data_IF_122356966834
#
_entry.id   IF_122356966834
#
_cell.length_a   1.000
_cell.length_b   1.000
_cell.length_c   1.000
_cell.angle_alpha   90.00
_cell.angle_beta   90.00
_cell.angle_gamma   90.00
#
_symmetry.space_group_name_H-M   'P 1'
#
loop_
_entity.id
_entity.type
_entity.pdbx_description
1 polymer ?
#
# COMPACT_ATOMS: atom_id res chain seq x y z
N UNK A 1 27.15 7.56 -2.34
CA UNK A 1 25.91 6.32 -2.00
C UNK A 1 25.87 6.05 -0.63
N UNK A 2 24.22 6.82 -0.07
CA UNK A 2 24.84 6.34 1.23
C UNK A 2 24.33 4.58 1.67
N UNK A 3 24.84 4.09 2.79
CA UNK A 3 25.12 2.83 3.08
C UNK A 3 23.43 3.10 3.18
N UNK A 4 22.87 2.21 3.54
CA UNK A 4 21.57 1.46 4.00
C UNK A 4 21.51 1.35 5.74
N UNK A 5 21.52 1.88 6.82
CA UNK A 5 21.45 1.87 7.77
C UNK A 5 20.45 0.48 8.20
N UNK A 6 20.92 -0.47 9.09
CA UNK A 6 20.18 -1.84 9.55
C UNK A 6 19.38 -1.89 10.34
N UNK A 7 18.13 -1.77 10.95
CA UNK A 7 17.14 -1.97 12.46
C UNK A 7 16.43 -3.53 12.53
N UNK A 8 16.98 -3.57 13.45
CA UNK A 8 16.17 -5.25 13.99
C UNK A 8 15.28 -5.30 14.93
N UNK A 9 13.65 -5.24 14.67
CA UNK A 9 12.57 -4.67 15.51
C UNK A 9 12.61 -5.87 16.65
N UNK A 10 12.92 -6.82 16.54
CA UNK A 10 12.75 -7.73 17.39
C UNK A 10 12.97 -7.70 18.69
N UNK A 11 14.41 -6.90 18.91
CA UNK A 11 14.93 -6.46 19.62
C UNK A 11 14.67 -5.20 20.64
N UNK A 12 13.77 -4.74 20.55
CA UNK A 12 13.04 -3.37 20.88
C UNK A 12 14.41 -2.24 21.84
N UNK A 13 15.94 -2.13 21.32
CA UNK A 13 16.56 -1.12 21.73
C UNK A 13 17.23 -0.35 20.54
N UNK A 14 16.91 0.78 20.87
CA UNK A 14 17.98 1.73 19.74
C UNK A 14 18.37 2.10 20.91
N UNK A 15 19.98 1.77 20.17
CA UNK A 15 21.27 1.84 20.14
C UNK A 15 21.10 3.43 18.79
N UNK A 16 21.22 4.16 19.87
CA UNK A 16 21.66 5.76 19.14
C UNK A 16 22.75 6.00 19.40
N UNK A 17 23.37 5.00 18.30
CA UNK A 17 25.40 5.46 18.43
C UNK A 17 25.13 5.96 16.62
N UNK A 18 25.06 7.55 17.25
CA UNK A 18 25.45 8.45 16.16
C UNK A 18 24.39 9.26 15.26
N UNK A 19 24.20 10.38 15.27
CA UNK A 19 24.02 11.66 13.91
C UNK A 19 22.36 11.26 13.90
N UNK A 20 21.87 11.68 14.51
CA UNK A 20 20.18 12.18 13.67
C UNK A 20 20.49 12.86 12.27
N UNK A 21 19.95 12.36 11.08
CA UNK A 21 19.91 12.85 10.26
C UNK A 21 19.14 14.68 10.25
N UNK A 22 19.95 15.43 9.29
CA UNK A 22 19.49 16.46 9.00
C UNK A 22 17.93 16.74 8.65
N UNK A 23 17.82 15.24 7.79
CA UNK A 23 16.71 14.90 6.50
C UNK A 23 15.75 14.05 7.68
N UNK A 24 14.15 13.93 7.50
CA UNK A 24 13.84 13.14 7.61
C UNK A 24 14.09 11.67 7.05
N UNK A 25 14.45 10.10 7.44
CA UNK A 25 14.79 9.24 7.34
C UNK A 25 13.70 8.36 6.46
N UNK A 26 13.21 7.98 5.67
CA UNK A 26 12.15 6.55 5.07
C UNK A 26 12.36 6.03 5.19
N UNK A 27 11.39 4.73 5.71
CA UNK A 27 12.09 3.14 5.63
C UNK A 27 11.42 2.97 3.98
N UNK A 28 12.76 2.38 3.43
CA UNK A 28 12.77 1.76 2.04
C UNK A 28 12.92 0.40 1.74
N UNK A 29 13.15 -0.65 2.79
CA UNK A 29 12.87 -1.86 2.43
C UNK A 29 12.36 -2.61 4.11
N UNK A 30 11.44 -3.88 3.59
CA UNK A 30 10.98 -4.38 5.04
C UNK A 30 11.57 -5.86 4.49
N UNK A 31 12.59 -6.46 5.18
CA UNK A 31 12.24 -8.33 4.90
C UNK A 31 12.42 -8.86 5.64
N UNK A 32 11.01 -9.54 5.91
CA UNK A 32 10.18 -9.92 6.78
C UNK A 32 10.87 -11.42 6.62
N UNK A 33 11.61 -12.24 6.20
CA UNK A 33 12.76 -13.47 6.37
C UNK A 33 13.04 -13.02 7.64
N UNK A 34 14.16 -11.88 7.20
CA UNK A 34 15.08 -11.44 8.25
C UNK A 34 14.76 -10.37 9.07
N UNK A 35 13.18 -10.02 8.85
CA UNK A 35 12.82 -9.13 10.31
C UNK A 35 13.74 -7.15 10.52
N UNK A 36 14.32 -7.59 9.23
CA UNK A 36 15.57 -6.31 9.36
C UNK A 36 14.53 -5.74 8.47
N UNK A 37 14.56 -4.25 8.55
CA UNK A 37 13.97 -2.99 7.90
C UNK A 37 15.72 -2.32 7.52
N UNK A 38 14.91 -1.32 6.58
CA UNK A 38 16.35 -0.69 5.61
C UNK A 38 15.89 1.17 5.49
N UNK A 39 16.27 1.69 5.95
CA UNK A 39 15.92 3.32 5.33
C UNK A 39 16.99 3.59 4.57
N UNK A 40 16.61 5.35 4.38
CA UNK A 40 17.76 6.31 3.07
C UNK A 40 16.79 7.39 2.96
N UNK A 41 17.45 8.73 2.72
CA UNK A 41 16.71 9.82 2.47
C UNK A 41 16.30 9.96 1.04
N UNK A 42 16.42 8.50 0.27
CA UNK A 42 15.34 8.77 -1.08
C UNK A 42 14.11 7.57 -0.89
N UNK A 43 12.87 8.12 -0.90
CA UNK A 43 12.01 7.18 -1.38
C UNK A 43 12.02 6.22 -2.57
N UNK A 44 13.41 5.39 -2.52
CA UNK A 44 13.83 4.49 -3.62
C UNK A 44 12.35 2.99 -3.27
N UNK A 45 11.49 2.95 -2.59
CA UNK A 45 10.74 1.83 -2.74
C UNK A 45 9.47 2.07 -2.65
N UNK A 46 8.95 2.98 -2.57
CA UNK A 46 7.50 3.83 -3.01
C UNK A 46 7.01 2.68 -4.38
N UNK A 47 6.60 1.36 -3.80
CA UNK A 47 6.05 0.06 -5.13
C UNK A 47 4.97 1.04 -5.61
N UNK A 48 4.72 1.70 -6.88
CA UNK A 48 4.12 2.67 -7.66
C UNK A 48 3.70 1.40 -8.55
N UNK A 49 2.06 1.15 -8.22
CA UNK A 49 1.16 0.19 -8.90
C UNK A 49 0.20 0.95 -9.42
N UNK A 50 -0.49 0.72 -10.83
CA UNK A 50 -1.68 0.66 -11.57
C UNK A 50 -2.63 0.34 -11.05
N UNK A 51 -2.19 -1.24 -11.14
CA UNK A 51 -3.15 -2.62 -10.88
C UNK A 51 -2.53 -3.19 -9.28
N UNK A 52 -3.85 -2.89 -8.73
CA UNK A 52 -4.11 -4.14 -7.25
C UNK A 52 -4.42 -5.40 -7.34
N UNK A 53 -4.12 -6.24 -6.51
CA UNK A 53 -5.24 -7.63 -6.19
C UNK A 53 -5.32 -7.42 -4.97
N UNK A 54 -6.73 -7.66 -4.58
CA UNK A 54 -7.34 -7.77 -3.38
C UNK A 54 -7.84 -8.92 -2.95
N UNK A 55 -7.92 -9.49 -1.81
CA UNK A 55 -8.16 -10.65 -1.10
C UNK A 55 -9.42 -10.88 -0.36
N UNK A 56 -10.10 -9.98 0.26
CA UNK A 56 -11.11 -10.12 1.40
C UNK A 56 -11.76 -8.97 0.93
N UNK A 57 -13.02 -9.09 0.59
CA UNK A 57 -14.27 -8.07 0.41
C UNK A 57 -15.12 -7.94 1.74
N UNK A 58 -14.91 -6.80 2.41
CA UNK A 58 -16.26 -6.38 2.96
C UNK A 58 -16.96 -5.34 2.72
N UNK A 59 -18.36 -6.17 2.42
CA UNK A 59 -19.51 -5.78 1.54
C UNK A 59 -19.21 -6.42 -0.29
N UNK A 60 -20.24 -7.92 -0.15
CA UNK A 60 -20.17 -8.14 -1.98
C UNK A 60 -20.48 -7.73 -2.93
N UNK A 61 -19.30 -6.66 -3.77
CA UNK A 61 -19.91 -6.44 -5.01
C UNK A 61 -19.89 -7.66 -6.25
N UNK A 62 -21.15 -8.29 -6.38
CA UNK A 62 -21.18 -8.74 -7.18
C UNK A 62 -20.35 -8.99 -8.26
N UNK A 63 -19.66 -10.62 -8.96
CA UNK A 63 -19.23 -10.40 -10.05
C UNK A 63 -19.50 -10.01 -11.29
N UNK A 64 -19.05 -8.92 -11.99
CA UNK A 64 -19.43 -8.52 -13.51
C UNK A 64 -18.76 -8.48 -14.27
N UNK A 65 -18.97 -8.92 -15.34
CA UNK A 65 -18.05 -9.28 -17.01
C UNK A 65 -17.59 -8.06 -17.26
N UNK A 66 -17.95 -6.68 -16.63
CA UNK A 66 -17.55 -5.14 -17.34
C UNK A 66 -16.91 -4.61 -15.86
N UNK A 67 -16.00 -4.64 -16.31
CA UNK A 67 -15.40 -3.22 -15.20
C UNK A 67 -16.57 -1.95 -13.86
N UNK A 68 -15.90 -1.99 -13.25
CA UNK A 68 -16.91 -0.87 -12.65
C UNK A 68 -15.87 0.52 -12.28
N UNK A 69 -16.44 1.70 -12.97
CA UNK A 69 -15.86 2.81 -12.31
C UNK A 69 -16.44 3.50 -11.02
N UNK A 70 -15.03 3.57 -10.18
CA UNK A 70 -14.97 3.75 -9.12
C UNK A 70 -14.17 4.46 -8.51
N UNK A 71 -14.14 5.29 -7.49
CA UNK A 71 -12.79 5.91 -6.91
C UNK A 71 -12.77 4.74 -5.35
N UNK A 72 -11.27 4.82 -4.85
CA UNK A 72 -10.77 3.62 -3.80
C UNK A 72 -9.61 4.96 -3.28
N UNK A 73 -9.84 4.38 -1.80
CA UNK A 73 -8.81 4.70 -0.85
C UNK A 73 -7.62 3.77 -0.01
N UNK A 74 -6.44 3.90 -0.33
CA UNK A 74 -5.57 3.07 0.17
C UNK A 74 -5.12 3.28 1.71
N UNK A 75 -5.44 4.82 1.62
CA UNK A 75 -4.67 4.78 2.89
C UNK A 75 -5.67 5.87 3.85
N UNK A 76 -5.87 5.95 5.08
CA UNK A 76 -6.58 6.97 5.89
C UNK A 76 -6.76 8.29 5.95
N UNK A 77 -5.53 8.94 5.30
CA UNK A 77 -5.02 10.21 4.75
C UNK A 77 -5.31 10.55 3.48
N UNK A 78 -5.51 9.77 2.80
CA UNK A 78 -5.15 9.86 1.63
C UNK A 78 -6.51 10.02 0.65
N UNK A 79 -6.55 11.22 -0.42
CA UNK A 79 -7.60 11.24 -1.12
C UNK A 79 -8.21 10.24 -1.68
N UNK A 80 -9.33 10.26 -2.39
CA UNK A 80 -10.01 8.92 -3.07
C UNK A 80 -9.47 9.15 -4.46
N UNK A 81 -8.59 7.94 -5.20
CA UNK A 81 -7.90 7.87 -6.28
C UNK A 81 -9.22 7.67 -7.19
N UNK A 82 -9.30 7.58 -8.66
CA UNK A 82 -10.21 6.97 -9.38
C UNK A 82 -10.03 6.10 -10.11
N UNK A 83 -10.59 5.15 -10.43
CA UNK A 83 -10.14 3.97 -11.00
C UNK A 83 -11.21 3.09 -11.73
N UNK A 84 -10.68 1.74 -12.23
CA UNK A 84 -11.69 0.59 -12.61
C UNK A 84 -11.50 -0.99 -12.04
N UNK A 85 -12.26 -1.03 -11.50
CA UNK A 85 -12.55 -2.19 -10.58
C UNK A 85 -13.07 -3.51 -11.11
N UNK A 86 -12.53 -4.19 -11.43
CA UNK A 86 -12.57 -5.89 -12.01
C UNK A 86 -12.85 -6.99 -10.80
N UNK A 87 -13.84 -7.53 -11.03
CA UNK A 87 -14.66 -8.45 -10.19
C UNK A 87 -14.76 -9.71 -10.74
N UNK A 88 -14.20 -10.49 -10.09
CA UNK A 88 -14.37 -11.69 -10.81
C UNK A 88 -14.89 -12.70 -9.93
N UNK A 89 -15.22 -14.14 -10.09
CA UNK A 89 -15.78 -14.99 -8.82
C UNK A 89 -14.68 -15.41 -7.69
N UNK A 90 -13.96 -15.30 -8.20
CA UNK A 90 -12.55 -15.51 -6.55
C UNK A 90 -11.39 -14.46 -6.61
N UNK A 91 -11.73 -13.16 -7.48
CA UNK A 91 -10.89 -12.16 -7.28
C UNK A 91 -11.25 -11.06 -7.46
N UNK A 92 -11.02 -9.72 -6.82
CA UNK A 92 -10.81 -8.93 -7.58
C UNK A 92 -9.66 -7.90 -7.56
N UNK A 93 -9.40 -6.43 -8.33
CA UNK A 93 -8.48 -6.22 -8.47
C UNK A 93 -8.58 -4.63 -9.26
N UNK A 94 -8.09 -3.85 -8.57
CA UNK A 94 -8.32 -2.35 -9.59
C UNK A 94 -7.26 -1.91 -10.14
N UNK A 95 -7.98 -1.80 -11.25
CA UNK A 95 -6.99 -0.35 -12.22
C UNK A 95 -6.88 1.06 -11.63
N UNK A 96 -5.75 1.93 -11.27
CA UNK A 96 -6.49 3.28 -10.75
C UNK A 96 -5.73 3.88 -12.36
N UNK A 97 -6.18 5.33 -12.64
CA UNK A 97 -6.71 6.06 -13.52
C UNK A 97 -4.17 6.70 -13.78
N UNK A 98 -4.43 6.83 -12.45
CA UNK A 98 -2.79 7.30 -12.18
C UNK A 98 -2.25 6.15 -10.77
N UNK A 99 -1.12 5.82 -11.61
CA UNK A 99 -0.05 5.45 -10.73
C UNK A 99 -0.35 5.30 -9.21
N UNK A 100 -0.65 4.53 -8.11
CA UNK A 100 -0.58 5.02 -6.76
C UNK A 100 0.48 4.72 -5.88
N UNK A 101 1.11 5.21 -5.15
CA UNK A 101 2.36 5.86 -4.16
C UNK A 101 1.98 4.68 -3.06
N UNK A 102 3.46 4.01 -2.64
CA UNK A 102 3.30 3.42 -1.36
C UNK A 102 2.79 3.01 -0.65
N UNK A 103 1.92 1.82 -1.50
CA UNK A 103 1.06 0.88 -1.43
C UNK A 103 1.88 -0.20 -1.12
N UNK A 104 1.15 -0.92 -0.01
CA UNK A 104 2.23 -2.14 0.83
C UNK A 104 0.97 -3.17 0.95
N UNK A 105 1.30 -4.27 1.11
CA UNK A 105 0.54 -5.97 1.31
C UNK A 105 0.29 -5.76 2.59
N UNK A 106 -1.10 -5.94 2.67
CA UNK A 106 -1.50 -6.11 4.38
C UNK A 106 -2.48 -4.41 4.15
N UNK A 107 -2.35 -3.71 3.85
CA UNK A 107 -3.08 -2.36 4.05
C UNK A 107 -4.63 -2.82 3.33
N UNK A 108 -5.42 -1.73 4.24
CA UNK A 108 -7.22 -2.22 3.47
C UNK A 108 -6.89 -0.79 2.51
N UNK A 109 -7.82 -1.34 1.41
CA UNK A 109 -8.27 -0.26 0.52
C UNK A 109 -10.04 -0.42 0.68
N UNK A 110 -10.47 0.85 0.83
CA UNK A 110 -12.01 1.02 0.56
C UNK A 110 -12.70 1.59 -0.77
N UNK A 111 -13.60 0.88 -1.44
CA UNK A 111 -14.01 1.56 -2.78
C UNK A 111 -15.47 1.91 -2.41
N UNK A 112 -15.48 2.70 -3.24
CA UNK A 112 -16.72 3.80 -3.29
C UNK A 112 -17.28 4.32 -4.70
N UNK A 113 -18.53 4.17 -4.82
CA UNK A 113 -19.13 4.65 -5.53
C UNK A 113 -19.63 6.26 -5.34
N UNK A 114 -19.00 6.98 -5.97
CA UNK A 114 -19.32 8.43 -5.46
C UNK A 114 -18.67 8.98 -3.81
N UNK A 115 -19.96 8.63 -3.28
CA UNK A 115 -19.81 9.30 -2.10
C UNK A 115 -20.38 7.96 -0.97
N UNK A 116 -20.93 6.50 -1.42
CA UNK A 116 -21.07 5.74 -0.93
C UNK A 116 -19.97 4.68 -0.75
N UNK A 117 -19.80 4.18 0.21
CA UNK A 117 -18.91 2.67 0.69
C UNK A 117 -19.62 1.62 0.01
N UNK A 118 -19.03 1.28 -1.21
CA UNK A 118 -19.53 -0.01 -1.05
C UNK A 118 -18.51 -1.40 -1.31
N UNK A 119 -17.85 -1.15 -0.74
CA UNK A 119 -16.78 -1.85 0.25
C UNK A 119 -15.20 -1.64 -0.06
N UNK A 120 -14.63 -2.90 0.77
CA UNK A 120 -13.40 -2.74 0.57
C UNK A 120 -12.66 -4.00 0.95
N UNK A 121 -11.41 -4.28 1.06
CA UNK A 121 -10.44 -5.02 1.09
C UNK A 121 -9.18 -4.96 1.45
N UNK A 122 -8.10 -6.14 1.68
CA UNK A 122 -6.95 -6.13 1.96
C UNK A 122 -6.16 -5.97 0.54
N UNK A 123 -4.71 -5.55 0.47
CA UNK A 123 -3.86 -5.81 -0.74
C UNK A 123 -3.40 -6.65 -0.41
N UNK A 124 -3.03 -7.58 -1.68
CA UNK A 124 -2.00 -8.55 -1.83
C UNK A 124 -0.88 -7.68 -2.48
#
# INVERSE_FOLDING_TARGET
>A
MGKPLLYNWSKKKIRTDKQHPKNPLYVTYIDPNTKKLYWGQNLIYIKVLSMLKISTLFQSIPPKNEPIRISAKIRYKSSKSPGYLYTKKSSVSIKFDQPQKSITPGQAIVFYNQNEVIGGGIIK
#
